data_IF_424091274662
#
_entry.id   IF_424091274662
#
_cell.length_a   1.000
_cell.length_b   1.000
_cell.length_c   1.000
_cell.angle_alpha   90.00
_cell.angle_beta   90.00
_cell.angle_gamma   90.00
#
_symmetry.space_group_name_H-M   'P 1'
#
loop_
_entity.id
_entity.type
_entity.pdbx_description
1 polymer ?
#
# COMPACT_ATOMS: atom_id res chain seq x y z
N UNK A 1 19.02 20.69 9.88
CA UNK A 1 20.73 19.81 9.42
C UNK A 1 21.38 19.77 8.72
N UNK A 2 22.42 19.89 8.75
CA UNK A 2 23.69 19.99 7.93
C UNK A 2 24.53 18.77 7.75
N UNK A 3 24.66 17.75 6.97
CA UNK A 3 25.63 16.93 6.82
C UNK A 3 26.39 17.14 5.24
N UNK A 4 27.83 17.23 5.35
CA UNK A 4 28.68 16.86 4.61
C UNK A 4 28.60 15.72 3.61
N UNK A 5 28.86 15.85 2.28
CA UNK A 5 28.93 15.66 1.03
C UNK A 5 29.88 14.43 1.19
N UNK A 6 30.45 13.58 1.23
CA UNK A 6 31.59 12.58 0.93
C UNK A 6 31.39 12.12 -0.67
N UNK A 7 32.78 11.56 -0.63
CA UNK A 7 32.98 10.92 -2.22
C UNK A 7 32.16 9.70 -2.74
N UNK A 8 31.59 9.54 -1.82
CA UNK A 8 30.43 8.20 -1.64
C UNK A 8 29.08 9.05 -2.05
N UNK A 9 28.76 9.99 -1.56
CA UNK A 9 27.25 10.99 -1.75
C UNK A 9 27.16 11.52 -0.39
N UNK A 10 25.93 11.44 -0.28
CA UNK A 10 25.05 12.16 0.66
C UNK A 10 24.09 10.72 1.99
N UNK A 11 24.39 10.70 2.76
CA UNK A 11 24.20 9.80 4.01
C UNK A 11 22.86 10.23 4.43
N UNK A 12 21.66 9.36 4.41
CA UNK A 12 20.46 10.13 4.97
C UNK A 12 20.34 9.25 6.07
N UNK A 13 20.12 9.32 7.46
CA UNK A 13 19.69 8.50 8.48
C UNK A 13 18.59 7.85 8.12
N UNK A 14 18.20 6.64 8.91
CA UNK A 14 17.43 5.41 8.60
C UNK A 14 16.00 6.17 8.92
N UNK A 15 16.25 6.60 10.51
CA UNK A 15 14.94 7.22 11.38
C UNK A 15 14.41 8.29 10.47
N UNK A 16 15.14 9.03 9.74
CA UNK A 16 14.32 10.55 9.00
C UNK A 16 13.73 9.74 8.28
N UNK A 17 13.65 8.54 7.56
CA UNK A 17 12.95 7.63 6.39
C UNK A 17 11.87 6.74 6.95
N UNK A 18 11.66 7.24 8.13
CA UNK A 18 10.72 6.82 8.94
C UNK A 18 10.34 5.20 9.00
N UNK A 19 11.49 4.42 8.75
CA UNK A 19 11.96 2.96 8.54
C UNK A 19 11.48 2.63 7.20
N UNK A 20 10.97 3.38 6.55
CA UNK A 20 10.93 3.06 4.89
C UNK A 20 11.85 2.02 4.72
N UNK A 21 11.83 0.79 3.96
CA UNK A 21 12.26 0.15 2.97
C UNK A 21 12.74 -0.32 1.55
N UNK A 22 11.79 0.70 0.87
CA UNK A 22 12.05 1.06 0.03
C UNK A 22 11.95 3.14 -0.38
N UNK A 23 12.68 3.14 -1.67
CA UNK A 23 11.92 5.15 -1.70
C UNK A 23 12.62 5.29 -3.22
N UNK A 24 11.67 6.14 -3.68
CA UNK A 24 11.56 6.57 -5.07
C UNK A 24 12.35 8.15 -4.57
N UNK A 25 13.10 8.37 -5.89
CA UNK A 25 13.99 9.84 -5.59
C UNK A 25 13.75 10.52 -7.01
N UNK A 26 13.64 11.38 -7.01
CA UNK A 26 12.92 12.50 -8.26
C UNK A 26 13.46 13.85 -7.74
N UNK A 27 14.27 14.21 -9.40
CA UNK A 27 14.79 15.21 -8.90
C UNK A 27 14.25 16.46 -9.91
N UNK A 28 13.72 17.11 -8.91
CA UNK A 28 12.97 18.62 -9.37
C UNK A 28 13.83 19.95 -9.21
N UNK A 29 14.31 20.38 -10.28
CA UNK A 29 14.98 21.68 -10.67
C UNK A 29 16.11 21.53 -9.11
N UNK A 30 16.44 22.27 -8.56
CA UNK A 30 16.95 22.91 -7.25
C UNK A 30 17.01 21.83 -5.91
N UNK A 31 16.13 20.84 -6.50
CA UNK A 31 15.43 20.03 -5.31
C UNK A 31 15.84 18.34 -5.57
N UNK A 32 15.84 17.36 -4.54
CA UNK A 32 15.72 16.39 -4.57
C UNK A 32 14.57 15.48 -3.21
N UNK A 33 14.12 15.21 -3.68
CA UNK A 33 12.42 14.65 -3.06
C UNK A 33 12.72 13.24 -3.05
N UNK A 34 12.58 12.46 -1.77
CA UNK A 34 12.69 11.03 -1.27
C UNK A 34 11.40 10.83 -0.96
N UNK A 35 10.70 10.10 -1.39
CA UNK A 35 9.65 9.74 -1.15
C UNK A 35 9.34 8.00 -0.75
N UNK A 36 9.06 7.78 0.50
CA UNK A 36 8.69 6.53 1.19
C UNK A 36 7.95 5.62 -0.36
N UNK A 37 8.71 4.48 -0.99
CA UNK A 37 7.59 3.44 -1.20
C UNK A 37 6.55 2.61 -0.33
N UNK A 38 5.37 3.16 -0.33
CA UNK A 38 4.82 2.44 0.84
C UNK A 38 4.46 1.06 -0.27
N UNK A 39 4.93 0.02 0.15
CA UNK A 39 4.42 -1.40 -0.44
C UNK A 39 3.36 -1.56 -0.81
N UNK A 40 2.08 -1.56 -1.92
CA UNK A 40 1.04 -1.66 -1.85
C UNK A 40 0.40 -2.87 -1.28
N UNK A 41 0.13 -3.00 -0.66
CA UNK A 41 -0.95 -4.19 0.62
C UNK A 41 -1.79 -5.11 -0.78
N UNK A 42 -1.30 -6.32 -0.49
CA UNK A 42 -2.41 -6.53 -1.28
C UNK A 42 -3.70 -6.87 -1.03
N UNK A 43 -4.18 -6.59 0.30
CA UNK A 43 -5.41 -6.37 0.86
C UNK A 43 -6.09 -5.38 0.17
N UNK A 44 -5.41 -3.91 -0.55
CA UNK A 44 -6.17 -3.07 -1.55
C UNK A 44 -6.69 -3.80 -2.94
N UNK A 45 -5.83 -4.65 -3.53
CA UNK A 45 -6.03 -5.43 -4.61
C UNK A 45 -7.11 -6.91 -4.74
N UNK A 46 -7.38 -6.66 -3.39
CA UNK A 46 -8.82 -8.07 -3.00
C UNK A 46 -9.84 -7.40 -4.19
N UNK A 47 -10.62 -8.49 -4.80
CA UNK A 47 -11.67 -8.15 -5.86
C UNK A 47 -11.55 -7.38 -6.63
N UNK A 48 -10.11 -7.10 -6.86
CA UNK A 48 -9.56 -6.23 -8.39
C UNK A 48 -9.85 -7.51 -9.41
N UNK A 49 -9.79 -8.64 -9.15
CA UNK A 49 -10.23 -9.81 -10.05
C UNK A 49 -11.05 -10.92 -9.87
N UNK A 50 -12.29 -11.33 -9.54
CA UNK A 50 -13.23 -11.71 -9.07
C UNK A 50 -13.64 -12.85 -9.97
N UNK A 51 -13.84 -13.89 -9.24
CA UNK A 51 -14.11 -15.07 -9.97
C UNK A 51 -15.68 -15.13 -10.72
N UNK A 52 -15.45 -15.46 -12.08
CA UNK A 52 -16.89 -15.19 -12.07
C UNK A 52 -17.12 -16.88 -12.53
N UNK A 53 -18.07 -17.66 -11.35
CA UNK A 53 -18.24 -19.02 -11.66
C UNK A 53 -20.00 -18.88 -11.28
N UNK A 54 -20.52 -19.68 -12.27
CA UNK A 54 -21.84 -20.13 -12.76
C UNK A 54 -22.74 -20.70 -11.04
N UNK A 55 -22.55 -19.75 -9.96
CA UNK A 55 -22.93 -20.88 -8.78
C UNK A 55 -23.55 -19.29 -8.52
N UNK A 56 -24.76 -19.70 -7.44
CA UNK A 56 -25.02 -17.95 -7.15
C UNK A 56 -24.46 -17.99 -5.79
N UNK A 57 -24.03 -16.29 -6.12
CA UNK A 57 -23.48 -15.40 -4.90
C UNK A 57 -24.29 -16.36 -3.24
N UNK A 58 -22.92 -16.21 -2.55
CA UNK A 58 -23.57 -16.80 -0.79
C UNK A 58 -24.17 -15.34 -0.12
N UNK A 59 -24.40 -14.69 -0.81
CA UNK A 59 -25.39 -13.43 -0.45
C UNK A 59 -26.68 -14.08 -0.54
N UNK A 60 -26.81 -14.40 -1.42
CA UNK A 60 -28.33 -14.88 -1.87
C UNK A 60 -29.40 -14.99 -1.37
N UNK A 61 -29.06 -15.84 0.29
CA UNK A 61 -29.38 -16.33 1.60
C UNK A 61 -29.28 -15.70 2.75
N UNK A 62 -28.28 -14.47 2.08
CA UNK A 62 -28.14 -13.51 3.44
C UNK A 62 -29.17 -13.05 4.45
N UNK A 63 -30.08 -12.83 4.36
CA UNK A 63 -31.11 -12.24 5.10
C UNK A 63 -31.78 -13.18 5.77
N UNK A 64 -31.99 -14.63 5.51
CA UNK A 64 -32.46 -15.77 5.64
C UNK A 64 -31.62 -16.08 6.94
N UNK A 65 -30.23 -16.10 6.66
CA UNK A 65 -29.03 -16.52 7.92
C UNK A 65 -29.31 -15.62 8.93
N UNK A 66 -29.58 -14.20 8.34
CA UNK A 66 -29.54 -13.35 9.88
C UNK A 66 -30.71 -12.97 10.48
N UNK A 67 -31.52 -13.35 9.71
CA UNK A 67 -32.75 -12.38 10.31
C UNK A 67 -33.50 -13.78 10.57
N UNK A 68 -33.28 -14.89 10.12
CA UNK A 68 -34.06 -16.19 10.19
C UNK A 68 -35.78 -16.25 9.36
N UNK A 69 -35.92 -17.25 8.54
CA UNK A 69 -37.09 -17.39 7.75
C UNK A 69 -38.17 -17.11 9.25
N UNK A 70 -39.07 -16.22 8.98
CA UNK A 70 -39.77 -16.08 9.90
C UNK A 70 -40.72 -17.09 10.24
N UNK A 71 -40.68 -18.04 11.43
CA UNK A 71 -41.36 -19.05 11.31
C UNK A 71 -42.66 -18.42 12.05
#
# INVERSE_FOLDING_TARGET
MTIAVSEEGLLIPRDILEGAQEVEIRREHETIRILPIVPRDSIFQLGSQPVHCNLPDASVNHDQYIYGAGK
#
